data_IF_141055224961
#
_entry.id   IF_141055224961
#
_cell.length_a   1.000
_cell.length_b   1.000
_cell.length_c   1.000
_cell.angle_alpha   90.00
_cell.angle_beta   90.00
_cell.angle_gamma   90.00
#
_symmetry.space_group_name_H-M   'P 1'
#
loop_
_entity.id
_entity.type
_entity.pdbx_description
1 polymer ?
#
# COMPACT_ATOMS: atom_id res chain seq x y z
N UNK A 1 25.99 0.22 -18.60
CA UNK A 1 25.60 1.08 -19.20
C UNK A 1 24.59 2.15 -18.71
N UNK A 2 25.05 3.80 -18.34
CA UNK A 2 25.19 4.67 -17.55
C UNK A 2 23.21 4.98 -18.41
N UNK A 3 22.23 4.88 -17.34
CA UNK A 3 21.04 4.98 -17.77
C UNK A 3 20.82 6.80 -17.74
N UNK A 4 20.93 7.52 -18.13
CA UNK A 4 20.35 8.96 -18.39
C UNK A 4 19.32 9.28 -17.22
N UNK A 5 18.97 9.84 -16.10
CA UNK A 5 17.94 9.94 -15.49
C UNK A 5 17.06 11.12 -15.62
N UNK A 6 15.88 11.42 -15.82
CA UNK A 6 15.31 12.80 -16.31
C UNK A 6 14.60 13.33 -15.22
N UNK A 7 15.05 14.62 -15.04
CA UNK A 7 14.16 15.50 -14.00
C UNK A 7 13.25 16.04 -14.34
N UNK A 8 11.75 16.12 -14.15
CA UNK A 8 10.96 17.11 -13.92
C UNK A 8 11.03 18.09 -13.94
N UNK A 9 9.98 19.39 -15.02
CA UNK A 9 10.50 20.66 -14.65
C UNK A 9 9.66 21.06 -13.22
N UNK A 10 8.25 20.07 -12.85
CA UNK A 10 7.61 20.71 -12.07
C UNK A 10 7.39 19.76 -11.25
N UNK A 11 7.36 19.37 -9.67
CA UNK A 11 6.80 18.09 -9.06
C UNK A 11 5.27 18.17 -8.95
N UNK A 12 4.52 17.69 -9.48
CA UNK A 12 2.92 16.95 -8.91
C UNK A 12 2.51 15.84 -8.38
N UNK A 13 1.63 16.21 -7.06
CA UNK A 13 1.43 15.08 -6.61
C UNK A 13 0.08 14.39 -7.35
N UNK A 14 -0.21 13.18 -6.98
CA UNK A 14 -0.86 12.62 -8.54
C UNK A 14 -1.91 11.64 -7.34
N UNK A 15 -3.28 11.42 -7.67
CA UNK A 15 -4.03 10.12 -7.42
C UNK A 15 -4.26 9.41 -8.44
N UNK A 16 -3.70 8.35 -7.81
CA UNK A 16 -4.27 7.04 -9.09
C UNK A 16 -5.11 6.25 -8.53
N UNK A 17 -6.33 5.60 -8.96
CA UNK A 17 -6.99 4.67 -8.76
C UNK A 17 -7.69 3.98 -9.66
N UNK A 18 -6.95 2.61 -8.97
CA UNK A 18 -7.04 1.27 -10.10
C UNK A 18 -7.86 0.44 -9.61
N UNK A 19 -9.04 0.50 -10.60
CA UNK A 19 -9.97 -0.23 -10.35
C UNK A 19 -10.60 -0.82 -11.66
N UNK A 20 -11.52 -1.80 -11.62
CA UNK A 20 -12.54 -2.86 -12.20
C UNK A 20 -12.03 -4.14 -11.96
N UNK A 21 -12.66 -4.94 -12.72
CA UNK A 21 -12.55 -6.81 -11.59
C UNK A 21 -11.42 -7.52 -13.02
N UNK A 22 -11.06 -6.90 -13.49
CA UNK A 22 -9.28 -7.67 -13.74
C UNK A 22 -8.95 -8.24 -12.70
N UNK A 23 -7.67 -9.23 -12.99
CA UNK A 23 -6.30 -9.06 -11.95
C UNK A 23 -5.57 -7.93 -11.99
N UNK A 24 -4.63 -7.69 -11.03
CA UNK A 24 -3.74 -6.72 -11.29
C UNK A 24 -3.38 -5.77 -10.78
N UNK A 25 -4.61 -5.29 -10.16
CA UNK A 25 -4.59 -3.95 -9.15
C UNK A 25 -3.67 -3.76 -8.31
N UNK A 26 -3.51 -4.66 -7.24
CA UNK A 26 -2.52 -5.23 -5.74
C UNK A 26 -1.18 -5.51 -6.79
N UNK A 27 -0.85 -5.92 -8.00
CA UNK A 27 0.23 -6.59 -8.64
C UNK A 27 0.99 -4.95 -9.08
N UNK A 28 0.01 -3.65 -9.49
CA UNK A 28 0.34 -2.75 -10.30
C UNK A 28 0.73 -1.76 -9.56
N UNK A 29 -0.13 -1.85 -8.10
CA UNK A 29 0.24 -0.63 -6.87
C UNK A 29 2.10 -1.31 -6.11
N UNK A 30 2.17 -2.32 -6.07
CA UNK A 30 3.56 -2.91 -5.54
C UNK A 30 4.48 -2.55 -6.76
N UNK A 31 3.97 -2.79 -7.96
CA UNK A 31 4.73 -2.28 -9.02
C UNK A 31 5.43 -0.95 -8.74
N UNK A 32 4.36 0.25 -8.32
CA UNK A 32 4.79 1.83 -8.35
C UNK A 32 5.60 1.94 -6.78
N UNK A 33 5.42 0.66 -6.42
CA UNK A 33 6.00 0.73 -5.02
C UNK A 33 7.82 1.01 -5.25
N UNK A 34 7.32 -0.76 -5.80
CA UNK A 34 9.31 -1.05 -6.45
C UNK A 34 9.74 0.21 -7.25
N UNK A 35 9.13 0.81 -8.14
CA UNK A 35 9.70 1.63 -9.37
C UNK A 35 10.11 2.67 -8.06
N UNK A 36 9.46 3.16 -7.08
CA UNK A 36 9.77 4.55 -6.34
C UNK A 36 11.06 3.97 -5.43
N UNK A 37 10.92 3.18 -4.91
CA UNK A 37 12.22 2.33 -4.33
C UNK A 37 13.41 2.39 -5.10
N UNK A 38 13.16 1.78 -5.95
CA UNK A 38 14.62 1.96 -6.62
C UNK A 38 14.64 3.70 -7.22
N UNK A 39 14.17 4.69 -7.33
CA UNK A 39 14.59 5.99 -7.18
C UNK A 39 14.71 6.62 -5.98
N UNK A 40 14.87 5.78 -4.79
CA UNK A 40 15.00 5.60 -3.26
C UNK A 40 13.98 6.40 -2.43
N UNK A 41 13.02 6.77 -3.23
CA UNK A 41 11.69 7.24 -2.61
C UNK A 41 11.08 6.74 -1.53
N UNK A 42 10.77 6.84 -0.47
CA UNK A 42 10.19 6.40 0.82
C UNK A 42 8.48 6.46 0.27
N UNK A 43 7.96 4.89 0.29
CA UNK A 43 6.59 4.08 0.88
C UNK A 43 5.96 3.68 1.46
N UNK A 44 5.08 4.33 1.93
CA UNK A 44 4.00 3.55 2.97
C UNK A 44 2.87 2.87 2.35
N UNK A 45 2.72 1.64 2.72
CA UNK A 45 1.93 0.78 2.45
C UNK A 45 0.54 0.16 3.43
N UNK A 46 -0.73 0.57 3.07
CA UNK A 46 -1.49 0.28 4.45
C UNK A 46 -2.68 -0.69 3.34
N UNK A 47 -2.32 -2.04 4.03
CA UNK A 47 -3.75 -3.02 3.36
C UNK A 47 -4.57 -3.36 4.20
N UNK A 48 -5.94 -2.57 4.00
CA UNK A 48 -7.26 -2.34 4.51
C UNK A 48 -8.07 -3.79 4.93
N UNK A 49 -7.67 -5.31 3.87
CA UNK A 49 -8.65 -6.41 4.30
C UNK A 49 -7.35 -7.67 4.39
N UNK A 50 -6.27 -7.69 4.39
CA UNK A 50 -5.18 -8.80 4.57
C UNK A 50 -4.81 -8.28 5.46
N UNK A 51 -5.39 -9.07 6.69
CA UNK A 51 -4.32 -9.21 8.23
C UNK A 51 -3.77 -10.47 8.19
N UNK A 52 -4.36 -11.54 8.62
CA UNK A 52 -3.81 -12.83 9.01
C UNK A 52 -3.47 -13.53 7.57
N UNK A 53 -3.76 -13.03 6.21
CA UNK A 53 -3.66 -13.98 5.27
C UNK A 53 -2.09 -14.10 4.49
N UNK A 54 -1.14 -15.27 5.03
CA UNK A 54 -0.32 -14.83 3.65
C UNK A 54 -0.25 -14.60 2.38
N UNK A 55 0.76 -14.18 1.65
CA UNK A 55 0.88 -13.87 0.58
C UNK A 55 2.68 -13.38 0.46
N UNK A 56 3.28 -14.08 -0.64
CA UNK A 56 4.72 -13.46 -0.96
C UNK A 56 4.85 -12.34 -1.20
N UNK A 57 4.32 -11.84 -1.63
CA UNK A 57 4.51 -10.12 -1.94
C UNK A 57 4.21 -9.52 -0.58
N UNK A 58 3.95 -10.00 0.28
CA UNK A 58 4.42 -8.76 1.70
C UNK A 58 5.57 -9.74 2.34
N UNK A 59 6.41 -10.52 2.00
CA UNK A 59 7.78 -10.99 2.64
C UNK A 59 8.45 -10.30 1.47
N UNK A 60 8.19 -10.33 0.39
CA UNK A 60 8.83 -9.61 -0.83
C UNK A 60 9.25 -7.92 -0.63
N UNK A 61 7.90 -7.40 -0.23
CA UNK A 61 8.03 -5.75 0.30
C UNK A 61 8.80 -5.68 1.54
N UNK A 62 8.56 -6.53 2.50
CA UNK A 62 9.73 -6.27 4.08
C UNK A 62 11.00 -6.49 3.62
N UNK A 63 11.89 -7.05 2.50
CA UNK A 63 12.96 -7.05 1.86
C UNK A 63 13.25 -5.28 1.22
N UNK A 64 12.45 -4.77 1.23
CA UNK A 64 12.94 -3.53 0.62
C UNK A 64 12.75 -2.48 1.55
N UNK A 65 12.65 -3.13 2.91
CA UNK A 65 13.32 -1.86 4.49
C UNK A 65 14.97 -1.24 3.65
N UNK A 66 15.33 -0.42 4.53
CA UNK A 66 14.08 0.15 5.34
C UNK A 66 13.41 1.99 4.45
N UNK A 67 13.00 1.55 3.09
CA UNK A 67 12.73 2.35 2.48
C UNK A 67 10.95 2.23 2.06
N UNK A 68 11.26 1.18 2.63
CA UNK A 68 9.03 0.77 2.93
C UNK A 68 8.41 0.63 4.40
N UNK A 69 7.26 1.63 4.52
CA UNK A 69 6.23 0.92 5.63
C UNK A 69 5.28 0.46 5.36
N UNK A 70 5.25 -1.16 6.14
CA UNK A 70 4.05 -2.12 5.49
C UNK A 70 3.35 -2.02 7.06
N UNK A 71 1.41 -1.64 6.49
CA UNK A 71 0.74 -1.62 7.23
C UNK A 71 -0.05 -2.47 6.81
N UNK A 72 -0.38 -4.00 7.91
CA UNK A 72 -1.77 -4.71 7.40
C UNK A 72 -2.39 -4.87 8.79
N UNK A 73 -3.50 -3.76 8.14
CA UNK A 73 -4.87 -3.08 9.59
C UNK A 73 -6.04 -4.44 9.19
N UNK A 74 -6.04 -5.27 7.78
CA UNK A 74 -7.57 -5.92 7.74
C UNK A 74 -7.43 -7.03 9.05
N UNK A 75 -8.56 -7.61 8.39
CA UNK A 75 -9.26 -8.56 9.78
C UNK A 75 -9.34 -9.85 8.62
N UNK A 76 -8.81 -10.14 7.40
CA UNK A 76 -9.31 -11.45 6.47
C UNK A 76 -10.46 -11.09 5.78
N UNK A 77 -10.98 -11.12 4.89
CA UNK A 77 -11.99 -11.55 3.92
C UNK A 77 -13.57 -11.46 4.75
N UNK A 78 -14.05 -10.22 4.37
CA UNK A 78 -15.09 -9.41 5.71
C UNK A 78 -16.18 -10.30 4.62
N UNK A 79 -17.21 -11.67 5.38
CA UNK A 79 -18.53 -12.11 4.60
C UNK A 79 -18.40 -13.16 4.56
N UNK A 80 -16.84 -13.83 3.77
CA UNK A 80 -16.61 -15.16 3.40
C UNK A 80 -15.69 -15.66 3.71
N UNK A 81 -15.29 -16.58 3.24
CA UNK A 81 -14.00 -17.64 3.77
C UNK A 81 -14.36 -17.88 5.27
N UNK A 82 -15.48 -18.03 6.03
CA UNK A 82 -15.09 -18.60 7.29
C UNK A 82 -14.73 -17.63 8.40
N UNK A 83 -14.59 -16.10 7.78
CA UNK A 83 -13.99 -15.04 9.07
C UNK A 83 -14.74 -15.16 10.04
N UNK A 84 -14.02 -15.51 11.30
CA UNK A 84 -14.95 -15.36 12.22
C UNK A 84 -15.75 -13.34 12.88
N UNK A 85 -14.81 -12.64 12.34
CA UNK A 85 -15.65 -11.54 12.71
C UNK A 85 -16.53 -10.43 11.95
N UNK A 86 -17.41 -10.03 12.99
CA UNK A 86 -18.76 -9.05 12.47
C UNK A 86 -18.44 -8.43 11.73
N UNK A 87 -18.89 -8.20 10.79
CA UNK A 87 -19.37 -6.42 9.87
C UNK A 87 -18.87 -5.43 10.27
N UNK A 88 -19.08 -5.49 11.54
CA UNK A 88 -18.98 -4.18 12.92
C UNK A 88 -17.27 -4.24 13.04
N UNK A 89 -17.14 -4.88 13.24
CA UNK A 89 -15.09 -4.96 13.18
C UNK A 89 -14.99 -4.62 12.33
N UNK A 90 -14.89 -5.35 11.02
CA UNK A 90 -14.29 -4.88 10.00
C UNK A 90 -14.54 -3.48 10.03
N UNK A 91 -15.33 -3.26 9.81
CA UNK A 91 -15.81 -1.16 9.82
C UNK A 91 -14.87 -0.83 10.55
N UNK A 92 -14.90 -1.12 11.55
CA UNK A 92 -13.99 -0.40 12.96
C UNK A 92 -12.55 -0.02 12.31
N UNK A 93 -12.14 -1.49 12.05
CA UNK A 93 -10.78 -1.61 11.96
C UNK A 93 -10.43 -0.83 9.82
N UNK A 94 -11.50 -0.83 9.09
CA UNK A 94 -11.46 -0.13 7.99
C UNK A 94 -10.95 1.56 8.42
N UNK A 95 -11.83 2.18 9.05
CA UNK A 95 -11.83 3.45 9.61
C UNK A 95 -10.54 3.67 10.65
N UNK A 96 -10.11 2.61 11.18
CA UNK A 96 -9.02 3.01 11.69
C UNK A 96 -7.66 3.33 10.98
N UNK A 97 -7.84 1.93 9.78
CA UNK A 97 -6.80 1.96 8.58
C UNK A 97 -7.06 3.96 8.18
N UNK A 98 -8.01 3.99 7.94
CA UNK A 98 -8.30 5.58 6.91
C UNK A 98 -7.71 6.48 7.80
N UNK A 99 -7.97 6.69 9.51
CA UNK A 99 -7.30 7.43 10.32
C UNK A 99 -5.58 7.18 10.34
N UNK A 100 -5.43 6.15 10.13
CA UNK A 100 -3.75 5.81 9.72
C UNK A 100 -3.10 6.34 8.51
N UNK A 101 -3.54 6.24 7.15
CA UNK A 101 -4.09 6.75 6.00
C UNK A 101 -3.53 8.37 6.10
N UNK A 102 -4.31 9.03 6.39
CA UNK A 102 -4.58 10.47 6.81
C UNK A 102 -2.74 10.63 7.51
N UNK A 103 -3.66 10.28 8.53
CA UNK A 103 -1.72 10.48 9.59
C UNK A 103 -0.69 10.34 8.80
N UNK A 104 -0.32 9.15 8.08
CA UNK A 104 0.89 8.80 7.08
C UNK A 104 0.89 9.97 5.90
N UNK A 105 -0.07 10.14 5.34
CA UNK A 105 -0.16 11.30 4.27
C UNK A 105 0.04 12.86 5.02
N UNK A 106 -0.26 13.09 5.84
CA UNK A 106 -0.35 14.28 6.15
C UNK A 106 1.14 14.71 7.01
N UNK A 107 1.97 13.21 7.69
CA UNK A 107 2.92 13.14 8.29
C UNK A 107 4.36 13.94 6.89
N UNK A 108 4.14 14.01 6.13
CA UNK A 108 5.49 14.22 5.59
C UNK A 108 6.65 13.09 4.97
N UNK A 109 6.29 11.98 5.57
CA UNK A 109 7.16 11.05 5.47
C UNK A 109 7.48 10.10 4.61
N UNK A 110 6.37 10.46 3.28
CA UNK A 110 6.59 9.27 2.60
C UNK A 110 6.33 10.23 1.46
N UNK A 111 6.97 9.84 -0.23
CA UNK A 111 6.58 10.02 -1.35
C UNK A 111 5.77 9.40 -2.20
N UNK A 112 5.71 8.63 -1.47
CA UNK A 112 4.35 7.47 -1.88
C UNK A 112 3.59 7.01 -0.83
N UNK A 113 2.04 7.10 -1.03
CA UNK A 113 1.18 6.21 -0.06
C UNK A 113 0.63 5.02 -0.86
N UNK A 114 0.46 4.34 -0.88
CA UNK A 114 -0.96 3.12 -1.33
C UNK A 114 -1.32 2.70 -0.32
#
# INVERSE_FOLDING_TARGET
MNLKVLEPKEKVGLIIVITGHGKGKTTSALGIALRAIGYNMRVCIIEFMKGDIYSGEIDGIKRLSPNVELHLTGKGFCGIKGNPYPYKEHRANAQDALKLAKEKMLSKKFDILI
#
